data_IF_225497121844
#
_entry.id   IF_225497121844
#
_cell.length_a   1.000
_cell.length_b   1.000
_cell.length_c   1.000
_cell.angle_alpha   90.00
_cell.angle_beta   90.00
_cell.angle_gamma   90.00
#
_symmetry.space_group_name_H-M   'P 1'
#
loop_
_entity.id
_entity.type
_entity.pdbx_description
1 polymer ?
#
# COMPACT_ATOMS: atom_id res chain seq x y z
N UNK A 1 8.02 -22.68 -22.20
CA UNK A 1 7.40 -21.97 -22.71
C UNK A 1 5.92 -22.79 -22.15
N UNK A 2 5.28 -22.07 -20.95
CA UNK A 2 3.97 -22.36 -20.55
C UNK A 2 3.20 -20.85 -20.26
N UNK A 3 3.24 -20.25 -21.09
CA UNK A 3 1.92 -18.84 -20.79
C UNK A 3 0.73 -19.90 -20.48
N UNK A 4 0.02 -20.29 -19.64
CA UNK A 4 -0.69 -20.75 -19.77
C UNK A 4 -2.13 -19.81 -20.26
N UNK A 5 -3.10 -20.20 -20.80
CA UNK A 5 -4.32 -19.40 -21.55
C UNK A 5 -5.09 -18.79 -20.48
N UNK A 6 -4.85 -19.13 -19.22
CA UNK A 6 -5.54 -18.31 -18.06
C UNK A 6 -4.80 -17.38 -17.71
N UNK A 7 -3.71 -17.24 -17.72
CA UNK A 7 -2.59 -16.38 -17.63
C UNK A 7 -2.95 -15.32 -18.26
N UNK A 8 -3.01 -15.52 -19.59
CA UNK A 8 -3.09 -14.61 -20.72
C UNK A 8 -4.33 -14.03 -20.89
N UNK A 9 -5.39 -14.35 -20.43
CA UNK A 9 -6.97 -13.63 -20.34
C UNK A 9 -6.76 -13.36 -18.80
N UNK A 10 -6.36 -13.43 -17.72
CA UNK A 10 -6.26 -13.14 -16.56
C UNK A 10 -5.65 -11.88 -17.10
N UNK A 11 -4.44 -11.61 -17.71
CA UNK A 11 -3.71 -10.30 -17.98
C UNK A 11 -4.00 -9.15 -19.08
N UNK A 12 -5.19 -9.58 -19.53
CA UNK A 12 -5.84 -8.54 -20.40
C UNK A 12 -7.22 -8.07 -19.57
N UNK A 13 -7.56 -8.92 -18.79
CA UNK A 13 -8.61 -8.20 -17.94
C UNK A 13 -8.04 -7.36 -16.67
N UNK A 14 -6.92 -7.64 -15.88
CA UNK A 14 -6.08 -7.11 -15.03
C UNK A 14 -6.00 -5.70 -16.05
N UNK A 15 -5.89 -5.49 -17.37
CA UNK A 15 -4.87 -4.46 -17.69
C UNK A 15 -6.05 -3.47 -18.08
N UNK A 16 -7.58 -4.00 -18.25
CA UNK A 16 -8.80 -3.10 -18.86
C UNK A 16 -8.90 -2.28 -17.31
N UNK A 17 -8.89 -3.18 -16.54
CA UNK A 17 -9.55 -2.35 -15.19
C UNK A 17 -7.94 -1.21 -14.32
N UNK A 18 -6.83 -1.24 -14.80
CA UNK A 18 -5.34 -0.26 -14.96
C UNK A 18 -5.97 1.21 -14.85
N UNK A 19 -6.69 1.29 -15.64
CA UNK A 19 -7.45 2.43 -16.41
C UNK A 19 -8.41 3.08 -15.45
N UNK A 20 -9.32 2.21 -14.61
CA UNK A 20 -10.09 2.62 -13.97
C UNK A 20 -9.49 2.52 -12.56
N UNK A 21 -8.16 2.23 -12.27
CA UNK A 21 -7.64 2.65 -10.59
C UNK A 21 -7.03 4.05 -10.53
N UNK A 22 -7.10 5.26 -11.78
CA UNK A 22 -6.28 6.19 -11.35
C UNK A 22 -6.90 6.95 -9.88
N UNK A 23 -7.75 6.89 -9.16
CA UNK A 23 -8.21 6.91 -7.72
C UNK A 23 -7.69 6.35 -6.56
N UNK A 24 -6.53 4.93 -6.76
CA UNK A 24 -6.47 4.01 -5.69
C UNK A 24 -4.88 4.91 -5.46
N UNK A 25 -4.79 5.31 -4.30
CA UNK A 25 -3.29 5.88 -3.66
C UNK A 25 -2.46 4.23 -3.26
N UNK A 26 -1.61 4.84 -2.59
CA UNK A 26 -0.06 3.89 -3.09
C UNK A 26 -0.42 2.35 -2.48
N UNK A 27 -1.43 2.58 -1.38
CA UNK A 27 -1.84 1.54 -0.49
C UNK A 27 -2.14 0.50 -0.62
N UNK A 28 -3.18 0.87 -1.29
CA UNK A 28 -4.45 0.15 -2.47
C UNK A 28 -3.67 -0.23 -3.86
N UNK A 29 -2.84 0.14 -4.32
CA UNK A 29 -2.05 -0.61 -5.41
C UNK A 29 -1.02 -1.57 -5.38
N UNK A 30 -0.41 -1.06 -3.77
CA UNK A 30 0.94 -1.98 -3.15
C UNK A 30 0.01 -3.98 -3.11
N UNK A 31 -1.30 -3.45 -2.06
CA UNK A 31 -1.92 -4.45 -1.82
C UNK A 31 -2.61 -5.18 -3.12
N UNK A 32 -2.89 -4.22 -3.89
CA UNK A 32 -3.21 -5.43 -4.95
C UNK A 32 -2.28 -5.67 -5.67
N UNK A 33 -1.28 -5.34 -6.17
CA UNK A 33 0.06 -6.06 -6.27
C UNK A 33 -0.02 -7.92 -5.45
N UNK A 34 0.40 -7.48 -4.26
CA UNK A 34 0.64 -8.58 -3.33
C UNK A 34 -0.71 -9.51 -3.38
N UNK A 35 -2.08 -9.46 -4.07
CA UNK A 35 -2.95 -10.18 -4.02
C UNK A 35 -2.19 -11.05 -5.71
N UNK A 36 -2.24 -10.36 -6.80
CA UNK A 36 -2.36 -10.45 -7.63
C UNK A 36 -0.91 -11.70 -7.82
N UNK A 37 0.15 -11.68 -6.71
CA UNK A 37 1.38 -12.42 -7.05
C UNK A 37 1.14 -13.23 -5.87
N UNK A 38 0.16 -13.73 -4.54
CA UNK A 38 0.51 -14.67 -3.51
C UNK A 38 -1.19 -14.81 -3.66
N UNK A 39 -2.10 -14.36 -3.96
CA UNK A 39 -3.62 -14.84 -4.35
C UNK A 39 -4.25 -14.20 -5.16
N UNK A 40 -3.80 -14.83 -6.46
CA UNK A 40 -5.06 -14.32 -7.73
C UNK A 40 -6.27 -14.90 -7.77
N UNK A 41 -6.67 -16.31 -7.01
CA UNK A 41 -7.96 -16.38 -6.96
C UNK A 41 -8.92 -15.98 -6.23
N UNK A 42 -8.41 -14.82 -5.13
CA UNK A 42 -8.72 -14.43 -4.23
C UNK A 42 -9.37 -13.15 -5.03
N UNK A 43 -8.26 -12.09 -5.30
CA UNK A 43 -8.10 -11.07 -6.67
C UNK A 43 -8.86 -11.04 -7.39
N UNK A 44 -9.16 -12.30 -8.11
CA UNK A 44 -10.28 -12.69 -9.30
C UNK A 44 -11.72 -12.76 -9.05
N UNK A 45 -11.92 -12.87 -8.03
CA UNK A 45 -13.27 -13.18 -7.10
C UNK A 45 -13.93 -12.05 -6.94
N UNK A 46 -12.95 -10.90 -6.51
CA UNK A 46 -13.52 -9.72 -6.02
C UNK A 46 -13.32 -8.87 -7.29
N UNK A 47 -13.21 -9.01 -8.20
CA UNK A 47 -12.75 -8.63 -9.34
C UNK A 47 -14.81 -9.03 -10.52
N UNK A 48 -14.61 -10.49 -10.24
CA UNK A 48 -16.27 -11.18 -10.48
C UNK A 48 -16.76 -10.52 -10.02
N UNK A 49 -17.12 -9.84 -8.14
CA UNK A 49 -18.14 -9.66 -7.53
C UNK A 49 -17.85 -7.77 -7.90
N UNK A 50 -16.98 -7.10 -8.87
CA UNK A 50 -17.17 -6.26 -8.64
C UNK A 50 -16.71 -4.94 -7.48
N UNK A 51 -16.33 -5.78 -6.07
CA UNK A 51 -16.21 -5.21 -5.28
C UNK A 51 -14.53 -4.66 -5.33
N UNK A 52 -13.43 -4.83 -6.01
CA UNK A 52 -11.63 -4.37 -5.90
C UNK A 52 -11.97 -3.36 -5.88
N UNK A 53 -12.63 -2.60 -6.74
CA UNK A 53 -12.23 -1.21 -6.36
C UNK A 53 -12.46 -0.88 -5.54
N UNK A 54 -13.94 -0.76 -4.67
CA UNK A 54 -14.32 -0.22 -3.16
C UNK A 54 -13.35 -0.12 -2.06
N UNK A 55 -13.48 -2.05 -2.13
CA UNK A 55 -12.10 -2.58 -1.13
C UNK A 55 -11.26 -1.83 -1.08
N UNK A 56 -10.43 -1.51 -2.40
CA UNK A 56 -8.79 -1.31 -2.17
C UNK A 56 -8.54 0.35 -1.99
N UNK A 57 -10.08 1.18 -2.09
CA UNK A 57 -10.58 2.21 -1.68
C UNK A 57 -10.33 2.19 -0.35
N UNK A 58 -11.13 2.06 0.00
CA UNK A 58 -11.31 1.81 2.21
C UNK A 58 -9.74 1.46 2.41
N UNK A 59 -9.17 -0.05 2.17
CA UNK A 59 -7.89 -0.01 2.32
C UNK A 59 -6.79 1.01 2.36
N UNK A 60 -6.90 1.59 1.23
CA UNK A 60 -5.98 2.52 0.83
C UNK A 60 -6.29 4.13 2.25
N UNK A 61 -7.11 4.37 2.31
CA UNK A 61 -7.65 5.37 3.08
C UNK A 61 -7.68 4.97 4.64
N UNK A 62 -7.65 3.59 4.95
CA UNK A 62 -7.04 3.92 6.28
C UNK A 62 -5.55 3.08 6.71
N UNK A 63 -4.94 2.89 5.82
CA UNK A 63 -3.59 2.31 5.68
C UNK A 63 -2.81 3.89 5.29
N UNK A 64 -3.36 4.85 4.94
CA UNK A 64 -2.93 6.11 4.72
C UNK A 64 -3.19 7.46 6.01
N UNK A 65 -3.94 6.92 7.00
CA UNK A 65 -4.22 7.40 8.09
C UNK A 65 -3.64 6.97 8.84
N UNK A 66 -3.18 5.53 9.12
CA UNK A 66 -2.59 4.74 10.41
C UNK A 66 -1.00 5.52 9.65
N UNK A 67 -0.84 5.23 8.49
CA UNK A 67 0.94 5.83 8.40
C UNK A 67 0.97 7.20 9.10
N UNK A 68 -0.20 8.04 8.53
CA UNK A 68 0.16 9.84 8.98
C UNK A 68 0.27 9.59 10.71
N UNK A 69 -0.58 8.56 11.34
CA UNK A 69 -0.62 8.50 12.34
C UNK A 69 0.72 8.14 13.47
N UNK A 70 1.01 7.01 12.85
CA UNK A 70 2.69 6.30 13.02
C UNK A 70 3.99 7.29 12.94
N UNK A 71 3.93 8.01 11.51
CA UNK A 71 4.61 9.31 11.84
C UNK A 71 4.92 10.39 12.87
N UNK A 72 3.50 10.70 13.27
CA UNK A 72 3.74 11.38 14.31
C UNK A 72 4.13 10.57 15.69
N UNK A 73 3.91 9.84 15.34
CA UNK A 73 3.94 9.06 17.12
C UNK A 73 5.67 8.50 16.83
N UNK A 74 5.89 8.40 16.21
CA UNK A 74 7.72 7.77 16.13
C UNK A 74 8.54 9.38 16.16
N UNK A 75 7.65 10.06 15.30
CA UNK A 75 8.50 11.54 15.52
C UNK A 75 8.69 11.87 17.16
N UNK A 76 7.77 12.10 17.63
CA UNK A 76 7.64 12.20 18.99
C UNK A 76 8.56 11.72 20.25
N UNK A 77 8.23 10.26 20.01
CA UNK A 77 9.10 9.55 20.58
C UNK A 77 10.79 9.36 20.00
N UNK A 78 10.96 10.08 18.95
CA UNK A 78 12.37 10.21 18.77
C UNK A 78 12.75 11.26 18.69
N UNK A 79 11.97 12.32 19.29
CA UNK A 79 12.25 13.79 19.72
C UNK A 79 12.72 14.72 18.97
N UNK A 80 12.43 14.28 17.46
CA UNK A 80 12.20 15.08 16.59
C UNK A 80 11.71 16.77 16.23
N UNK A 81 12.49 17.66 16.68
CA UNK A 81 11.97 18.81 16.58
C UNK A 81 12.20 19.53 15.01
N UNK A 82 10.73 20.79 14.87
CA UNK A 82 11.11 20.98 13.75
C UNK A 82 12.62 22.14 13.70
N UNK A 83 12.47 22.71 15.11
CA UNK A 83 13.97 23.11 15.33
C UNK A 83 15.57 22.74 14.84
N UNK A 84 15.46 21.20 14.62
CA UNK A 84 16.58 20.74 14.20
C UNK A 84 16.82 20.98 12.64
N UNK A 85 15.73 21.08 12.14
CA UNK A 85 15.71 20.96 10.87
C UNK A 85 16.84 22.23 10.62
N UNK A 86 16.65 23.23 11.06
CA UNK A 86 18.06 24.58 11.07
C UNK A 86 18.97 24.25 11.20
N UNK A 87 19.18 23.50 12.54
CA UNK A 87 20.67 23.46 12.84
C UNK A 87 21.07 21.99 12.18
N UNK A 88 20.58 21.00 11.96
CA UNK A 88 21.39 19.63 11.16
C UNK A 88 20.47 19.55 9.80
N UNK A 89 19.86 20.39 8.84
CA UNK A 89 19.68 19.51 7.71
C UNK A 89 19.43 17.95 7.33
N UNK A 90 21.08 18.20 7.25
CA UNK A 90 21.09 16.21 6.86
C UNK A 90 20.77 15.43 7.62
N UNK A 91 20.80 15.27 8.92
CA UNK A 91 20.66 14.47 10.16
C UNK A 91 19.07 14.33 10.28
N UNK A 92 18.10 15.76 10.30
CA UNK A 92 17.31 15.32 10.49
C UNK A 92 16.21 14.72 8.94
N UNK A 93 16.62 14.96 8.03
CA UNK A 93 16.48 14.36 6.95
C UNK A 93 16.70 12.54 6.91
N UNK A 94 17.77 12.33 7.63
CA UNK A 94 18.22 10.74 7.66
C UNK A 94 16.92 10.91 8.97
N UNK A 95 17.15 11.17 9.89
CA UNK A 95 16.14 10.63 10.89
C UNK A 95 14.59 10.39 10.66
N UNK A 96 14.43 11.49 9.82
CA UNK A 96 12.51 11.78 9.08
C UNK A 96 12.48 10.46 8.18
N UNK A 97 13.05 10.02 7.41
CA UNK A 97 14.03 9.31 6.63
C UNK A 97 13.71 7.66 7.43
N UNK A 98 14.45 7.58 8.68
CA UNK A 98 14.34 6.35 9.17
C UNK A 98 12.61 6.15 9.61
N UNK A 99 12.25 7.31 10.62
CA UNK A 99 10.65 7.53 10.83
C UNK A 99 9.78 6.90 9.51
N UNK A 100 10.15 7.10 8.57
CA UNK A 100 9.10 6.99 7.68
C UNK A 100 9.55 5.43 6.91
N UNK A 101 10.15 5.35 7.27
CA UNK A 101 10.88 3.84 6.41
C UNK A 101 10.05 3.03 7.48
N UNK A 102 10.46 2.98 9.43
CA UNK A 102 9.89 2.19 10.25
C UNK A 102 7.76 2.04 10.17
N UNK A 103 7.16 3.64 9.85
CA UNK A 103 6.27 3.84 9.83
C UNK A 103 5.55 2.79 8.33
N UNK A 104 6.53 2.89 7.11
CA UNK A 104 5.91 1.88 5.82
C UNK A 104 5.92 0.78 6.40
N UNK A 105 6.82 0.29 7.01
CA UNK A 105 7.27 -1.13 7.32
C UNK A 105 6.02 -1.52 8.41
N UNK A 106 5.57 -1.10 9.25
CA UNK A 106 4.85 -1.04 9.88
C UNK A 106 2.91 -1.35 9.35
N UNK A 107 2.87 -0.64 8.79
CA UNK A 107 1.59 -0.16 7.60
C UNK A 107 1.61 -1.23 6.51
N UNK A 108 2.45 -1.82 6.00
CA UNK A 108 2.47 -3.00 5.03
C UNK A 108 2.37 -4.01 5.90
N UNK A 109 2.68 -4.10 6.81
CA UNK A 109 2.44 -5.85 7.47
C UNK A 109 0.80 -5.73 7.96
N UNK A 110 0.36 -4.24 8.91
CA UNK A 110 -1.03 -3.95 9.07
C UNK A 110 -2.42 -4.63 7.97
N UNK A 111 -1.94 -4.09 6.49
CA UNK A 111 -2.64 -3.65 5.25
C UNK A 111 -2.54 -4.20 3.92
N UNK A 112 -1.13 -4.25 3.84
CA UNK A 112 -0.71 -4.64 2.36
C UNK A 112 -0.44 -6.69 2.27
N UNK A 113 0.26 -7.15 3.25
CA UNK A 113 0.56 -8.18 3.76
C UNK A 113 -0.82 -9.15 4.41
N UNK A 114 -1.77 -8.66 4.00
CA UNK A 114 -2.85 -9.72 5.08
C UNK A 114 -3.69 -10.30 3.77
N UNK A 115 -4.65 -11.35 3.95
CA UNK A 115 -5.10 -12.31 3.02
C UNK A 115 -7.02 -11.54 3.23
N UNK A 116 -7.20 -10.93 2.49
CA UNK A 116 -8.76 -10.07 3.06
C UNK A 116 -10.00 -11.35 3.77
N UNK A 117 -10.24 -11.33 4.66
CA UNK A 117 -11.40 -12.08 4.90
C UNK A 117 -12.55 -12.21 4.08
N UNK A 118 -12.45 -12.62 3.17
CA UNK A 118 -13.87 -13.00 1.76
C UNK A 118 -14.69 -13.66 2.11
#
# INVERSE_FOLDING_TARGET
MKRSWIGMVISCIYSEEIKNSTHIGKWGMLHREYLKQKYPLALLKMIQNGELREYLTVLDKRADCRYRFLIKEIRQAEGLSDDMKQISPMEWRAAMKAVTDKAEKIVKKEFVYILPKV
#
